data_IF_085874280133
#
_entry.id   IF_085874280133
#
_cell.length_a   1.000
_cell.length_b   1.000
_cell.length_c   1.000
_cell.angle_alpha   90.00
_cell.angle_beta   90.00
_cell.angle_gamma   90.00
#
_symmetry.space_group_name_H-M   'P 1'
#
loop_
_entity.id
_entity.type
_entity.pdbx_description
1 polymer ?
#
# COMPACT_ATOMS: atom_id res chain seq x y z
N UNK A 1 -9.81 -19.49 -8.57
CA UNK A 1 -8.68 -18.48 -8.10
C UNK A 1 -8.28 -18.39 -7.37
N UNK A 2 -6.81 -17.98 -7.55
CA UNK A 2 -5.41 -18.48 -7.13
C UNK A 2 -5.34 -17.39 -5.55
N UNK A 3 -6.41 -17.41 -4.76
CA UNK A 3 -6.59 -16.11 -3.24
C UNK A 3 -5.23 -16.02 -2.62
N UNK A 4 -4.36 -17.17 -2.77
CA UNK A 4 -3.42 -16.59 -1.98
C UNK A 4 -2.31 -16.45 -2.84
N UNK A 5 -1.73 -16.52 -3.85
CA UNK A 5 -0.99 -15.84 -5.06
C UNK A 5 -0.84 -14.21 -5.04
N UNK A 6 0.21 -14.20 -4.70
CA UNK A 6 0.69 -12.05 -4.93
C UNK A 6 1.27 -11.95 -6.54
N UNK A 7 1.25 -10.99 -6.67
CA UNK A 7 2.35 -10.64 -7.77
C UNK A 7 2.80 -9.36 -7.77
N UNK A 8 3.97 -8.57 -7.67
CA UNK A 8 4.52 -7.59 -7.86
C UNK A 8 5.14 -6.87 -9.40
N UNK A 9 4.87 -5.95 -9.56
CA UNK A 9 5.64 -5.81 -11.15
C UNK A 9 6.20 -4.28 -11.01
N UNK A 10 7.62 -3.99 -11.47
CA UNK A 10 8.11 -2.60 -11.47
C UNK A 10 7.99 -2.26 -13.08
N UNK A 11 7.90 -1.37 -13.42
CA UNK A 11 7.57 -0.92 -14.42
C UNK A 11 7.55 -1.54 -15.68
N UNK A 12 8.64 -2.26 -16.77
CA UNK A 12 8.39 -3.30 -18.01
C UNK A 12 8.44 -4.72 -17.66
N UNK A 13 9.56 -4.68 -16.27
CA UNK A 13 10.42 -6.03 -15.83
C UNK A 13 9.26 -7.23 -15.25
N UNK A 14 9.84 -8.53 -15.71
CA UNK A 14 9.02 -9.87 -15.42
C UNK A 14 8.17 -9.88 -14.25
N UNK A 15 7.20 -9.96 -13.86
CA UNK A 15 6.39 -9.92 -12.09
C UNK A 15 6.76 -10.83 -11.41
N UNK A 16 7.51 -10.54 -10.39
CA UNK A 16 7.29 -11.21 -9.38
C UNK A 16 5.84 -12.22 -8.71
N UNK A 17 6.08 -13.55 -8.57
CA UNK A 17 4.67 -13.96 -8.09
C UNK A 17 5.30 -15.06 -7.07
N UNK A 18 4.41 -15.08 -5.74
CA UNK A 18 4.48 -15.81 -4.91
C UNK A 18 3.38 -15.99 -4.01
N UNK A 19 2.92 -16.91 -3.07
CA UNK A 19 2.37 -17.75 -2.58
C UNK A 19 2.66 -18.01 -0.84
N UNK A 20 1.22 -17.35 -0.33
CA UNK A 20 1.52 -17.24 1.05
C UNK A 20 1.35 -18.54 2.12
N UNK A 21 1.55 -19.03 3.11
CA UNK A 21 1.57 -19.69 4.06
C UNK A 21 0.17 -20.41 3.51
N UNK A 22 -0.06 -21.83 3.91
CA UNK A 22 -1.08 -22.55 3.66
C UNK A 22 -1.95 -22.40 5.01
N UNK A 23 -3.35 -21.61 4.89
CA UNK A 23 -4.22 -21.66 5.36
C UNK A 23 -5.42 -20.77 5.12
N UNK A 24 -4.83 -19.67 5.42
CA UNK A 24 -6.26 -17.98 5.08
C UNK A 24 -6.16 -17.97 3.75
N UNK A 25 -7.19 -18.09 3.03
CA UNK A 25 -7.19 -17.10 1.82
C UNK A 25 -7.97 -15.81 1.62
N UNK A 26 -7.97 -15.19 2.45
CA UNK A 26 -8.78 -14.08 2.81
C UNK A 26 -8.22 -13.06 3.68
N UNK A 27 -8.31 -11.40 3.38
CA UNK A 27 -7.49 -10.93 4.25
C UNK A 27 -8.48 -10.01 4.57
N UNK A 28 -8.51 -9.80 5.89
CA UNK A 28 -9.61 -8.90 7.21
C UNK A 28 -9.31 -7.85 7.07
N UNK A 29 -9.87 -6.70 6.66
CA UNK A 29 -9.34 -5.38 6.43
C UNK A 29 -10.23 -4.43 7.18
N UNK A 30 -10.52 -2.87 7.58
CA UNK A 30 -11.70 -2.26 8.41
C UNK A 30 -11.46 -1.06 7.12
N UNK A 31 -11.17 -1.56 5.54
CA UNK A 31 -11.16 -0.67 4.76
C UNK A 31 -9.97 0.41 4.53
N UNK A 32 -9.34 0.68 5.44
CA UNK A 32 -8.51 2.06 5.55
C UNK A 32 -7.25 1.98 5.10
N UNK A 33 -7.03 3.12 3.98
CA UNK A 33 -5.67 2.50 3.25
C UNK A 33 -4.54 3.75 4.10
N UNK A 34 -3.42 3.32 4.71
CA UNK A 34 -2.19 4.65 4.68
C UNK A 34 -1.09 4.71 3.43
N UNK A 35 -0.87 5.96 2.66
CA UNK A 35 0.07 5.88 1.87
C UNK A 35 1.07 6.99 2.34
N UNK A 36 2.28 7.11 2.14
CA UNK A 36 3.37 7.83 2.96
C UNK A 36 3.64 6.73 4.28
N UNK A 37 3.15 6.32 5.06
CA UNK A 37 3.60 5.35 6.23
C UNK A 37 1.94 5.63 7.31
N UNK A 38 2.31 4.56 8.45
CA UNK A 38 1.49 5.00 9.77
C UNK A 38 2.14 5.06 10.81
N UNK A 39 1.81 5.99 11.63
CA UNK A 39 2.13 6.23 12.76
C UNK A 39 2.14 5.38 13.79
N UNK A 40 1.19 4.10 14.07
CA UNK A 40 1.37 3.38 14.78
C UNK A 40 1.36 2.15 14.38
N UNK A 41 2.80 1.80 14.10
CA UNK A 41 2.91 -0.12 13.44
C UNK A 41 3.06 -0.85 14.38
N UNK A 42 2.49 -1.80 14.46
CA UNK A 42 2.50 -3.22 15.19
C UNK A 42 4.49 -3.72 14.96
N UNK A 43 4.91 -4.68 16.40
CA UNK A 43 6.63 -4.83 16.40
C UNK A 43 6.22 -6.04 15.68
N UNK A 44 7.61 -5.95 15.32
CA UNK A 44 8.62 -7.06 14.79
C UNK A 44 8.57 -7.10 13.11
N UNK A 45 7.82 -6.16 12.83
CA UNK A 45 8.22 -5.57 11.04
C UNK A 45 9.50 -5.48 10.71
N UNK A 46 10.14 -5.77 9.56
CA UNK A 46 11.27 -5.42 8.79
C UNK A 46 11.43 -3.56 9.26
N UNK A 47 12.99 -3.11 9.49
CA UNK A 47 13.23 -2.07 9.48
C UNK A 47 12.53 -0.65 8.55
N UNK A 48 12.83 -1.21 7.38
CA UNK A 48 11.71 -0.41 6.27
C UNK A 48 10.40 0.26 6.40
N UNK A 49 9.73 -0.30 7.12
CA UNK A 49 7.91 -0.72 7.45
C UNK A 49 8.03 1.05 8.73
N UNK A 50 9.02 1.05 9.62
CA UNK A 50 8.97 1.96 10.15
C UNK A 50 9.29 3.32 10.05
N UNK A 51 10.35 3.65 8.96
CA UNK A 51 10.25 5.10 7.93
C UNK A 51 9.27 5.09 7.17
N UNK A 52 8.99 6.54 7.13
CA UNK A 52 7.70 6.72 6.31
C UNK A 52 8.84 7.50 5.08
N UNK A 53 7.85 6.83 4.03
CA UNK A 53 8.12 7.13 2.42
C UNK A 53 8.84 8.33 2.47
N UNK A 54 9.59 8.93 1.53
CA UNK A 54 9.92 10.46 1.82
C UNK A 54 10.30 10.45 -0.45
N UNK A 55 9.39 10.87 -0.75
CA UNK A 55 9.17 10.83 -1.79
C UNK A 55 7.85 11.83 -2.35
N UNK A 56 7.90 11.35 -4.01
CA UNK A 56 6.63 11.91 -4.49
C UNK A 56 6.01 10.59 -5.19
N UNK A 57 4.61 10.36 -4.88
CA UNK A 57 3.48 9.36 -5.40
C UNK A 57 2.42 10.27 -6.74
N UNK A 58 2.10 9.64 -7.65
CA UNK A 58 1.37 10.31 -8.53
C UNK A 58 0.04 8.78 -9.33
N UNK A 59 -0.82 8.76 -9.70
CA UNK A 59 -1.43 7.97 -10.20
C UNK A 59 -2.00 6.77 -9.49
N UNK A 60 -2.52 6.79 -8.17
CA UNK A 60 -2.67 5.59 -7.36
C UNK A 60 -3.77 5.44 -7.76
N UNK A 61 -3.89 3.77 -8.31
CA UNK A 61 -5.10 2.88 -8.17
C UNK A 61 -5.10 1.91 -7.51
N UNK A 62 -6.17 1.63 -7.00
CA UNK A 62 -6.83 0.41 -5.56
C UNK A 62 -7.41 0.08 -6.19
N UNK A 63 -7.93 -1.90 -6.98
CA UNK A 63 -8.93 -2.39 -7.17
C UNK A 63 -9.41 -1.97 -8.79
N UNK A 64 -8.58 -1.04 -9.48
CA UNK A 64 -9.03 -0.52 -10.63
C UNK A 64 -9.62 0.22 -10.76
N UNK A 65 -10.07 1.37 -9.01
CA UNK A 65 -10.03 2.56 -9.25
C UNK A 65 -9.15 3.69 -8.84
N UNK A 66 -9.14 4.85 -9.64
CA UNK A 66 -8.26 5.80 -9.43
C UNK A 66 -8.64 6.39 -7.86
N UNK A 67 -7.49 6.47 -7.53
CA UNK A 67 -8.09 7.27 -6.07
C UNK A 67 -7.43 8.86 -6.80
N UNK A 68 -8.51 9.89 -6.12
CA UNK A 68 -8.11 11.42 -5.93
C UNK A 68 -7.83 11.80 -4.51
N UNK A 69 -6.32 11.74 -4.67
CA UNK A 69 -5.24 11.64 -3.77
C UNK A 69 -5.71 13.13 -2.34
N UNK A 70 -6.22 14.03 -2.90
CA UNK A 70 -6.91 15.17 -2.08
C UNK A 70 -7.70 15.62 -1.83
N UNK A 71 -8.96 14.57 -2.55
CA UNK A 71 -9.96 14.50 -1.86
C UNK A 71 -10.55 13.58 -0.81
N UNK A 72 -9.79 12.55 -1.18
CA UNK A 72 -10.04 11.15 -0.52
C UNK A 72 -9.40 11.27 0.87
N UNK A 73 -8.98 11.85 1.06
CA UNK A 73 -7.88 12.12 2.04
C UNK A 73 -8.78 11.93 3.61
N UNK A 74 -8.09 11.01 4.66
CA UNK A 74 -8.72 11.31 5.59
C UNK A 74 -8.47 12.18 6.36
N UNK A 75 -9.46 12.42 7.93
CA UNK A 75 -9.01 13.09 9.03
C UNK A 75 -7.61 13.31 9.57
N UNK A 76 -7.16 12.39 9.59
CA UNK A 76 -5.99 12.11 10.21
C UNK A 76 -4.38 12.35 9.19
N UNK A 77 -4.82 12.32 8.01
CA UNK A 77 -3.62 12.75 7.13
C UNK A 77 -2.55 14.00 7.00
N UNK A 78 -1.69 14.37 6.91
CA UNK A 78 -0.92 15.18 7.03
C UNK A 78 -1.28 16.43 5.97
N UNK A 79 -0.53 17.48 6.48
CA UNK A 79 -0.72 18.58 4.95
C UNK A 79 0.09 18.02 4.31
N UNK A 80 -0.70 18.48 2.65
CA UNK A 80 -0.56 18.37 1.31
C UNK A 80 0.87 19.03 0.89
N UNK A 81 1.34 18.40 0.73
CA UNK A 81 2.52 19.18 -0.50
C UNK A 81 2.59 18.97 -1.45
N UNK A 82 2.78 19.40 -2.60
CA UNK A 82 2.88 19.01 -4.32
C UNK A 82 4.64 18.88 -4.71
N UNK A 83 4.78 17.78 -5.58
CA UNK A 83 6.11 17.78 -5.69
C UNK A 83 6.92 18.95 -6.44
N UNK A 84 8.22 19.43 -6.03
CA UNK A 84 9.30 20.15 -6.94
C UNK A 84 9.79 19.33 -8.39
#
# INVERSE_FOLDING_TARGET
RELRAGSLQIDNEEPITDISTMGAEQLDTDGQLWLGGKSALPFGLPNPYYSGFKGCLDSVTINRQELHLVDSRSTESSTIAFCK
#
